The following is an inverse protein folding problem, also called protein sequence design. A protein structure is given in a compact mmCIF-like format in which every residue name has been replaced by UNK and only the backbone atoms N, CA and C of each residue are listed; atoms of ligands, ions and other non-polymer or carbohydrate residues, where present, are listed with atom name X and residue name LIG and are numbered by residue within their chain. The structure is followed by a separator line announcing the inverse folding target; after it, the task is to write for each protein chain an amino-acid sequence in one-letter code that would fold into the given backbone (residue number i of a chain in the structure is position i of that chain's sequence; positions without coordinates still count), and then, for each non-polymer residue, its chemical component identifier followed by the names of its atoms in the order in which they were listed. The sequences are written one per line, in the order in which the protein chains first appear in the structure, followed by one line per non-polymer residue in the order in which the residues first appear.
data_IF_793362578253
#
_entry.id   IF_793362578253
#
_cell.length_a   1.000
_cell.length_b   1.000
_cell.length_c   1.000
_cell.angle_alpha   90.00
_cell.angle_beta   90.00
_cell.angle_gamma   90.00
#
_symmetry.space_group_name_H-M   'P 1'
#
loop_
_entity.id
_entity.type
_entity.pdbx_description
1 polymer ?
#
# COMPACT_ATOMS: atom_id res chain seq x y z
N UNK A 1 10.08 -11.72 1.10
CA UNK A 1 10.26 -11.92 2.37
C UNK A 1 9.20 -12.56 2.60
N UNK A 2 9.16 -13.89 3.02
CA UNK A 2 7.28 -14.46 3.16
C UNK A 2 7.78 -14.63 4.83
N UNK A 3 6.19 -13.14 5.11
CA UNK A 3 5.53 -13.31 6.57
C UNK A 3 4.70 -14.00 6.69
N UNK A 4 5.06 -14.53 7.77
CA UNK A 4 4.16 -15.96 9.01
C UNK A 4 3.89 -14.90 10.63
N UNK A 5 2.54 -14.49 10.03
CA UNK A 5 2.30 -13.16 10.93
C UNK A 5 0.75 -14.03 11.75
N UNK A 6 1.41 -13.81 13.01
CA UNK A 6 0.10 -14.61 14.28
C UNK A 6 -1.43 -13.57 13.86
N UNK A 7 -2.01 -14.46 14.02
CA UNK A 7 -2.13 -16.23 14.11
C UNK A 7 -2.25 -16.90 12.75
N UNK A 8 -1.60 -16.39 11.72
CA UNK A 8 -1.96 -17.10 10.83
C UNK A 8 -0.87 -18.26 10.32
N UNK A 9 -1.10 -19.28 10.11
CA UNK A 9 -0.14 -20.52 9.56
C UNK A 9 0.62 -20.27 8.18
N UNK A 10 -0.62 -19.51 7.87
CA UNK A 10 -0.03 -19.52 5.75
C UNK A 10 0.51 -18.40 5.76
N UNK A 11 1.49 -17.88 4.94
CA UNK A 11 2.37 -16.75 4.68
C UNK A 11 0.87 -15.61 3.86
N UNK A 12 1.33 -14.66 3.83
CA UNK A 12 0.49 -13.90 3.41
C UNK A 12 1.26 -13.12 2.04
N UNK A 13 0.94 -13.02 0.72
CA UNK A 13 1.66 -13.70 -0.46
C UNK A 13 0.79 -12.25 -1.50
N UNK A 14 0.02 -11.90 -0.85
CA UNK A 14 -0.54 -10.14 -1.41
C UNK A 14 -0.77 -9.06 -0.40
N UNK A 15 -0.85 -8.11 -1.23
CA UNK A 15 -0.81 -7.12 -0.60
C UNK A 15 -2.75 -6.63 -0.02
N UNK A 16 -2.31 -6.41 0.99
CA UNK A 16 -3.97 -5.99 1.55
C UNK A 16 -4.80 -4.77 0.80
N UNK A 17 -3.52 -3.75 1.04
CA UNK A 17 -4.15 -2.58 0.06
C UNK A 17 -5.00 -2.50 -1.00
N UNK A 18 -4.63 -3.32 -1.90
CA UNK A 18 -4.85 -3.33 -3.51
C UNK A 18 -6.77 -3.75 -3.71
N UNK A 19 -7.91 -3.09 -4.36
CA UNK A 19 -8.87 -3.09 -4.10
C UNK A 19 -9.53 -3.39 -5.69
N UNK A 20 -9.89 -4.84 -5.69
CA UNK A 20 -10.07 -5.34 -7.10
C UNK A 20 -11.61 -4.96 -7.71
N UNK A 21 -12.24 -4.60 -6.78
CA UNK A 21 -13.70 -4.09 -7.03
C UNK A 21 -13.83 -2.49 -6.76
N UNK A 22 -12.88 -1.91 -7.24
CA UNK A 22 -13.10 -0.44 -7.45
C UNK A 22 -13.76 -0.03 -8.78
N UNK A 23 -14.40 1.48 -8.18
CA UNK A 23 -15.02 2.09 -9.49
C UNK A 23 -14.80 3.26 -9.19
N UNK A 24 -15.13 4.60 -9.87
CA UNK A 24 -14.89 6.11 -10.21
C UNK A 24 -16.13 6.45 -9.59
N UNK A 25 -17.61 5.79 -10.05
CA UNK A 25 -18.33 6.12 -9.33
C UNK A 25 -18.23 6.13 -7.87
N UNK A 26 -18.29 4.91 -7.27
CA UNK A 26 -17.83 4.76 -5.76
C UNK A 26 -16.68 5.80 -4.91
N UNK A 27 -15.68 6.63 -5.72
CA UNK A 27 -14.93 7.01 -5.25
C UNK A 27 -15.48 8.66 -5.28
N UNK A 28 -16.27 9.13 -6.31
CA UNK A 28 -17.11 10.84 -6.20
C UNK A 28 -18.07 10.89 -5.21
N UNK A 29 -18.14 9.45 -4.69
CA UNK A 29 -19.17 10.18 -3.08
C UNK A 29 -18.53 10.35 -1.83
N UNK A 30 -16.96 10.07 -1.99
CA UNK A 30 -16.48 9.99 -0.92
C UNK A 30 -16.13 11.84 -0.33
N UNK A 31 -16.28 12.15 0.94
CA UNK A 31 -16.16 13.40 1.20
C UNK A 31 -14.59 13.93 1.44
N UNK A 32 -14.38 14.72 1.66
CA UNK A 32 -12.80 15.11 1.56
C UNK A 32 -12.86 14.82 3.55
N UNK A 33 -11.14 14.58 3.29
CA UNK A 33 -10.84 14.13 5.01
C UNK A 33 -9.87 15.24 6.01
N UNK A 34 -9.79 15.96 4.69
CA UNK A 34 -8.61 17.08 5.80
C UNK A 34 -9.32 18.28 5.86
N UNK A 35 -9.61 19.17 4.68
CA UNK A 35 -10.66 20.04 4.69
C UNK A 35 -11.75 20.01 4.27
N UNK A 36 -13.09 19.68 5.23
CA UNK A 36 -14.60 19.27 5.03
C UNK A 36 -15.36 20.33 4.21
N UNK A 37 -14.69 21.90 4.09
CA UNK A 37 -15.38 22.95 3.19
C UNK A 37 -14.85 23.04 1.52
N UNK A 38 -13.79 22.97 1.61
CA UNK A 38 -13.02 23.28 0.34
C UNK A 38 -11.62 22.18 -0.26
N UNK A 39 -11.57 21.44 0.57
CA UNK A 39 -10.80 20.08 0.56
C UNK A 39 -11.11 19.06 -0.79
N UNK A 40 -9.72 18.65 -1.28
CA UNK A 40 -9.76 17.53 -2.87
C UNK A 40 -9.77 16.07 -2.22
N UNK A 41 -8.79 16.22 -1.23
CA UNK A 41 -8.25 15.12 -0.31
C UNK A 41 -9.16 14.00 0.09
N UNK A 42 -9.06 13.01 -0.27
CA UNK A 42 -10.73 12.04 0.36
C UNK A 42 -9.43 10.84 0.65
N UNK A 43 -10.10 9.55 1.66
CA UNK A 43 -9.98 8.48 1.89
C UNK A 43 -9.25 7.31 0.79
N UNK A 44 -9.93 7.86 -0.29
CA UNK A 44 -9.35 6.98 -1.70
C UNK A 44 -8.43 7.14 -2.21
N UNK A 45 -8.35 9.03 -2.45
CA UNK A 45 -6.68 9.20 -3.16
C UNK A 45 -5.69 9.76 -2.03
N UNK A 46 -6.21 9.17 -1.10
CA UNK A 46 -4.67 9.18 0.34
C UNK A 46 -4.11 7.30 0.27
N UNK A 47 -2.71 7.44 1.08
CA UNK A 47 -2.59 6.76 1.17
C UNK A 47 -3.03 5.41 1.89
N UNK A 48 -3.20 4.17 2.76
CA UNK A 48 -4.22 3.74 3.97
C UNK A 48 -2.46 3.79 4.77
N UNK A 49 -3.41 3.07 6.44
CA UNK A 49 -2.14 2.95 7.09
C UNK A 49 -1.14 1.44 6.81
N UNK A 50 -0.35 1.49 6.69
CA UNK A 50 0.71 0.40 6.10
C UNK A 50 1.32 -0.30 7.21
N UNK A 51 1.59 -1.55 7.61
CA UNK A 51 2.16 -2.08 8.60
C UNK A 51 2.95 -2.92 7.30
N UNK A 52 4.75 -2.96 7.30
CA UNK A 52 5.58 -3.74 6.08
C UNK A 52 6.90 -3.00 6.30
N UNK A 53 7.85 -3.83 6.00
CA UNK A 53 9.35 -4.04 6.06
C UNK A 53 10.03 -4.35 4.68
N UNK A 54 11.20 -3.21 4.41
CA UNK A 54 11.56 -3.92 2.83
C UNK A 54 13.17 -3.79 2.87
N UNK A 55 14.03 -4.59 2.49
CA UNK A 55 15.58 -4.30 2.62
C UNK A 55 16.05 -4.43 0.82
N UNK A 56 17.06 -4.01 0.76
CA UNK A 56 17.67 -3.56 -1.02
C UNK A 56 19.23 -3.89 -0.01
N UNK A 57 19.82 -4.53 -1.47
CA UNK A 57 21.79 -5.10 -0.69
C UNK A 57 22.06 -3.85 -1.99
N UNK A 58 23.17 -2.73 -1.81
CA UNK A 58 23.71 -2.75 -3.25
C UNK A 58 25.44 -2.72 -2.98
N UNK A 59 25.50 -2.64 -4.09
CA UNK A 59 27.19 -3.16 -4.35
C UNK A 59 27.56 -2.47 -5.63
N UNK A 60 28.79 -1.79 -5.93
CA UNK A 60 29.35 -1.66 -7.39
C UNK A 60 28.93 -2.47 -8.25
N UNK A 61 28.87 -1.72 -9.53
CA UNK A 61 28.42 -2.56 -11.16
C UNK A 61 29.68 -3.86 -11.04
N UNK A 62 30.97 -3.04 -10.71
CA UNK A 62 32.11 -3.97 -10.71
C UNK A 62 31.95 -5.38 -9.98
N UNK A 63 31.47 -5.06 -9.06
CA UNK A 63 31.57 -6.48 -8.31
C UNK A 63 29.75 -7.27 -8.56
N UNK A 64 29.26 -6.53 -9.05
CA UNK A 64 27.77 -7.35 -9.27
C UNK A 64 28.06 -8.13 -10.63
N UNK A 65 28.56 -7.29 -11.66
CA UNK A 65 28.91 -8.18 -12.93
C UNK A 65 29.80 -9.36 -12.93
N UNK A 66 30.74 -9.71 -11.80
CA UNK A 66 31.69 -10.55 -11.90
C UNK A 66 31.02 -12.68 -11.54
#
# INVERSE_FOLDING_TARGET
MTGFIPPYKQPLVEDNNIRGNSSLADYAKLRPAFDRKHGTVTAANSTPLTDGAAAVILMTESRAKN
#
